data_IF_931646513738
#
_entry.id   IF_931646513738
#
_cell.length_a   1.000
_cell.length_b   1.000
_cell.length_c   1.000
_cell.angle_alpha   90.00
_cell.angle_beta   90.00
_cell.angle_gamma   90.00
#
_symmetry.space_group_name_H-M   'P 1'
#
loop_
_entity.id
_entity.type
_entity.pdbx_description
1 polymer ?
#
# COMPACT_ATOMS: atom_id res chain seq x y z
N UNK A 1 -22.05 11.08 -0.41
CA UNK A 1 -20.62 11.05 -0.54
C UNK A 1 -19.77 12.03 0.44
N UNK A 2 -19.25 11.61 1.51
CA UNK A 2 -18.31 12.43 2.22
C UNK A 2 -17.68 13.37 0.99
N UNK A 3 -17.38 14.83 1.10
CA UNK A 3 -16.87 15.40 -0.10
C UNK A 3 -15.75 15.49 0.14
N UNK A 4 -14.72 15.02 -0.29
CA UNK A 4 -13.03 14.52 -0.67
C UNK A 4 -12.61 16.31 -0.93
N UNK A 5 -12.08 16.31 -0.58
CA UNK A 5 -10.56 17.95 -0.93
C UNK A 5 -10.04 17.43 -1.73
N UNK A 6 -9.93 18.22 -3.27
CA UNK A 6 -9.58 18.14 -4.21
C UNK A 6 -8.14 17.44 -4.32
N UNK A 7 -7.87 16.67 -5.36
CA UNK A 7 -6.32 16.15 -5.52
C UNK A 7 -5.28 17.37 -5.99
N UNK A 8 -5.69 18.38 -6.98
CA UNK A 8 -5.43 19.39 -7.10
C UNK A 8 -5.03 20.07 -5.98
N UNK A 9 -5.14 20.95 -5.00
CA UNK A 9 -4.97 21.41 -3.77
C UNK A 9 -3.60 20.96 -3.27
N UNK A 10 -3.54 19.30 -2.87
CA UNK A 10 -2.65 18.75 -2.57
C UNK A 10 -1.07 18.87 -3.33
N UNK A 11 -1.37 18.87 -4.80
CA UNK A 11 -0.57 18.90 -5.52
C UNK A 11 0.02 20.40 -5.73
N UNK A 12 -0.38 21.16 -5.66
CA UNK A 12 0.22 22.65 -5.27
C UNK A 12 0.81 22.98 -4.54
N UNK A 13 0.81 22.22 -3.43
CA UNK A 13 1.80 22.34 -2.40
C UNK A 13 2.51 21.57 -2.13
N UNK A 14 2.71 20.06 -2.27
CA UNK A 14 3.42 18.83 -2.30
C UNK A 14 4.37 19.02 -3.22
N UNK A 15 5.65 18.83 -3.14
CA UNK A 15 6.87 19.13 -3.82
C UNK A 15 6.24 17.75 -4.84
N UNK A 16 7.10 18.16 -6.02
CA UNK A 16 7.50 16.79 -7.02
C UNK A 16 8.81 16.70 -6.35
N UNK A 17 8.84 15.03 -6.14
CA UNK A 17 10.47 14.37 -5.76
C UNK A 17 11.26 14.36 -7.23
N UNK A 18 12.46 14.80 -6.80
CA UNK A 18 13.27 15.07 -7.44
C UNK A 18 14.76 14.55 -6.87
N UNK A 19 14.63 13.37 -7.31
CA UNK A 19 15.15 11.64 -7.02
C UNK A 19 16.93 12.04 -7.18
N UNK A 20 17.22 13.29 -8.31
CA UNK A 20 18.58 13.00 -8.49
C UNK A 20 19.50 14.44 -7.08
N UNK A 21 18.89 15.23 -6.60
CA UNK A 21 19.10 15.44 -5.82
C UNK A 21 19.05 14.68 -3.85
N UNK A 22 20.17 14.46 -3.37
CA UNK A 22 20.18 13.57 -1.64
C UNK A 22 19.16 14.53 -0.88
N UNK A 23 19.40 16.04 -1.24
CA UNK A 23 19.22 16.85 -0.27
C UNK A 23 17.16 17.14 -0.33
N UNK A 24 16.86 16.29 -0.90
CA UNK A 24 15.37 16.65 -1.30
C UNK A 24 14.25 16.78 -0.15
N UNK A 25 14.01 17.73 0.36
CA UNK A 25 12.88 18.53 1.20
C UNK A 25 11.24 17.96 0.73
N UNK A 26 11.06 17.27 1.23
CA UNK A 26 9.11 16.87 1.00
C UNK A 26 8.80 17.94 1.93
N UNK A 27 7.14 18.37 2.17
CA UNK A 27 6.61 18.64 2.62
C UNK A 27 6.10 18.36 4.02
N UNK A 28 5.88 19.17 4.72
CA UNK A 28 5.44 18.23 6.29
C UNK A 28 3.91 18.60 6.47
N UNK A 29 3.18 17.45 7.20
CA UNK A 29 2.03 17.99 7.26
C UNK A 29 0.86 19.10 7.94
N UNK A 30 1.82 19.56 8.42
CA UNK A 30 1.38 21.01 9.21
C UNK A 30 1.72 22.22 8.36
N UNK A 31 2.31 22.28 7.38
CA UNK A 31 2.36 23.25 6.34
C UNK A 31 1.65 23.01 5.26
N UNK A 32 1.44 21.81 4.69
CA UNK A 32 0.37 20.84 4.00
C UNK A 32 -1.10 21.92 4.32
N UNK A 33 -1.29 21.73 6.22
CA UNK A 33 -2.79 21.77 6.73
C UNK A 33 -2.68 23.76 7.29
N UNK A 34 -1.96 24.17 7.26
CA UNK A 34 -1.55 25.79 7.45
C UNK A 34 -1.95 26.42 5.95
N UNK A 35 -1.61 26.01 5.13
CA UNK A 35 -1.53 26.34 3.74
C UNK A 35 -3.18 26.51 3.50
N UNK A 36 -3.66 25.03 3.14
CA UNK A 36 -5.18 24.63 2.84
C UNK A 36 -6.08 25.74 3.79
N UNK A 37 -5.73 25.72 4.80
CA UNK A 37 -6.45 27.07 5.82
C UNK A 37 -6.12 28.49 5.51
N UNK A 38 -4.86 28.75 4.96
CA UNK A 38 -5.04 30.20 4.93
C UNK A 38 -5.26 30.11 3.04
N UNK A 39 -5.65 29.74 2.48
CA UNK A 39 -6.53 29.38 1.34
C UNK A 39 -8.15 29.24 1.48
N UNK A 40 -8.60 29.07 1.96
CA UNK A 40 -9.79 29.07 2.56
C UNK A 40 -10.46 28.04 1.77
N UNK A 41 -9.59 26.99 1.84
CA UNK A 41 -9.98 25.63 0.64
C UNK A 41 -11.20 24.77 1.71
N UNK A 42 -12.35 24.48 1.07
CA UNK A 42 -13.72 23.90 1.80
C UNK A 42 -13.61 22.50 2.43
N UNK A 43 -13.49 22.63 3.66
CA UNK A 43 -13.37 21.30 4.62
C UNK A 43 -11.84 20.87 5.05
N UNK A 44 -10.96 22.18 4.73
CA UNK A 44 -9.34 22.52 5.74
C UNK A 44 -9.82 22.72 7.29
N UNK A 45 -11.07 23.59 7.40
CA UNK A 45 -10.89 23.37 8.73
C UNK A 45 -10.78 22.38 9.89
N UNK A 46 -11.19 21.22 8.78
CA UNK A 46 -11.38 19.80 9.92
C UNK A 46 -9.26 19.16 9.82
N UNK A 47 -8.78 19.23 10.23
CA UNK A 47 -7.16 18.85 10.56
C UNK A 47 -7.12 17.25 10.11
N UNK A 48 -8.52 16.56 11.02
CA UNK A 48 -8.39 15.19 10.49
C UNK A 48 -8.75 14.66 8.94
N UNK A 49 -9.80 15.51 8.76
CA UNK A 49 -10.02 15.52 7.18
C UNK A 49 -9.02 15.34 6.53
N UNK A 50 -8.39 16.97 6.20
CA UNK A 50 -6.80 16.94 5.46
C UNK A 50 -6.37 15.98 5.46
N UNK A 51 -5.85 15.42 6.79
CA UNK A 51 -4.73 13.68 7.02
C UNK A 51 -5.68 12.66 6.12
N UNK A 52 -6.96 12.53 6.53
CA UNK A 52 -7.82 11.12 5.89
C UNK A 52 -7.53 11.16 4.46
N UNK A 53 -7.84 12.22 3.61
CA UNK A 53 -7.78 12.78 2.40
C UNK A 53 -6.72 12.53 1.82
N UNK A 54 -5.22 12.97 2.31
CA UNK A 54 -4.07 12.89 2.05
C UNK A 54 -3.85 11.59 2.14
N UNK A 55 -3.59 10.72 3.00
CA UNK A 55 -3.50 9.56 2.98
C UNK A 55 -4.36 8.44 2.03
N UNK A 56 -5.86 8.82 2.02
CA UNK A 56 -6.20 8.23 0.80
C UNK A 56 -5.79 8.83 -0.83
N UNK A 57 -4.82 9.56 -0.52
CA UNK A 57 -4.19 10.58 -2.19
C UNK A 57 -2.80 9.38 -2.33
N UNK A 58 -2.34 8.93 -0.66
CA UNK A 58 -0.91 8.49 -0.79
C UNK A 58 -1.32 6.67 -1.11
N UNK A 59 -2.71 6.26 -0.28
CA UNK A 59 -3.02 5.53 -0.73
C UNK A 59 -3.61 5.00 -2.54
N UNK A 60 -3.75 5.93 -3.44
CA UNK A 60 -3.87 6.16 -4.78
C UNK A 60 -2.74 6.15 -5.47
N UNK A 61 -1.50 6.53 -4.42
CA UNK A 61 0.42 6.20 -5.24
C UNK A 61 0.39 8.06 -5.55
N UNK A 62 -0.75 8.73 -5.32
CA UNK A 62 -0.30 10.26 -5.78
C UNK A 62 0.61 10.70 -4.98
N UNK A 63 0.95 10.57 -3.85
CA UNK A 63 2.35 11.13 -3.02
C UNK A 63 2.73 9.51 -1.99
N UNK A 64 3.61 10.06 -2.24
CA UNK A 64 5.16 9.58 -0.64
C UNK A 64 4.82 9.96 0.21
N UNK A 65 5.38 9.22 1.33
CA UNK A 65 5.46 9.62 2.04
C UNK A 65 6.78 8.80 2.90
N UNK A 66 7.85 9.51 3.42
CA UNK A 66 8.95 9.17 4.23
C UNK A 66 8.50 9.31 5.84
N UNK A 67 8.57 8.21 6.92
CA UNK A 67 8.34 8.51 8.08
C UNK A 67 9.43 7.63 8.67
N UNK A 68 10.31 8.29 9.20
CA UNK A 68 11.26 7.63 10.35
C UNK A 68 10.45 7.27 11.89
N UNK A 69 10.24 6.07 12.28
CA UNK A 69 9.76 5.64 13.17
C UNK A 69 10.35 5.94 14.49
N UNK A 70 12.05 5.83 14.32
CA UNK A 70 13.24 5.58 15.36
C UNK A 70 13.10 7.30 16.03
N UNK A 71 13.06 8.14 15.33
CA UNK A 71 13.25 9.86 15.10
C UNK A 71 12.29 10.76 16.06
N UNK A 72 10.84 10.09 15.42
CA UNK A 72 9.43 10.77 16.20
C UNK A 72 9.79 11.93 14.91
N UNK A 73 10.25 11.98 13.93
CA UNK A 73 10.47 13.14 12.66
C UNK A 73 8.82 13.36 12.69
N UNK A 74 8.44 14.66 12.32
CA UNK A 74 7.01 14.19 11.09
C UNK A 74 7.34 14.18 10.12
N UNK A 75 6.09 13.23 9.72
CA UNK A 75 6.16 12.52 8.12
C UNK A 75 6.40 13.22 7.40
N UNK A 76 7.09 13.33 6.17
CA UNK A 76 7.69 14.33 4.94
C UNK A 76 6.89 13.68 3.92
N UNK A 77 5.74 14.57 3.11
CA UNK A 77 5.25 14.34 1.83
C UNK A 77 5.81 14.72 0.43
N UNK A 78 5.53 13.94 -0.47
CA UNK A 78 6.19 14.47 -1.39
C UNK A 78 5.12 13.51 -2.65
N UNK A 79 4.96 14.67 -3.91
CA UNK A 79 4.53 14.27 -4.80
C UNK A 79 5.44 13.02 -5.50
N UNK A 80 4.49 11.71 -6.14
CA UNK A 80 5.15 10.43 -6.71
C UNK A 80 4.44 10.58 -7.84
N UNK A 81 5.22 10.19 -8.85
CA UNK A 81 4.57 10.33 -10.13
C UNK A 81 3.60 9.66 -10.93
N UNK A 82 3.29 8.40 -10.18
CA UNK A 82 1.89 7.54 -10.48
C UNK A 82 1.02 8.61 -10.65
N UNK A 83 0.42 9.00 -11.48
CA UNK A 83 -0.57 9.66 -12.34
C UNK A 83 -0.51 11.19 -12.82
N UNK A 84 0.43 11.59 -12.60
CA UNK A 84 0.63 13.15 -13.53
C UNK A 84 2.21 13.25 -14.63
N UNK A 85 1.85 13.24 -16.05
CA UNK A 85 2.56 13.25 -16.83
C UNK A 85 3.76 14.02 -16.86
N UNK A 86 4.48 12.40 -16.72
CA UNK A 86 6.02 12.44 -16.74
C UNK A 86 6.99 12.94 -18.08
N UNK A 87 7.90 14.12 -17.72
CA UNK A 87 8.42 14.69 -18.87
C UNK A 87 9.30 13.45 -19.58
N UNK A 88 9.43 12.21 -19.10
CA UNK A 88 11.14 11.35 -19.70
C UNK A 88 11.07 10.21 -18.80
N UNK A 89 11.14 9.11 -19.97
CA UNK A 89 11.72 7.39 -19.43
C UNK A 89 11.93 7.23 -18.07
N UNK A 90 13.16 7.81 -17.90
CA UNK A 90 14.12 7.61 -16.46
C UNK A 90 13.39 7.84 -15.38
N UNK A 91 12.99 8.91 -15.19
CA UNK A 91 12.21 9.14 -13.91
C UNK A 91 11.35 7.77 -13.56
N UNK A 92 10.40 7.68 -14.69
CA UNK A 92 9.23 6.48 -14.03
C UNK A 92 10.11 5.02 -13.80
N UNK A 93 11.32 4.90 -14.74
CA UNK A 93 12.01 3.50 -14.39
C UNK A 93 12.30 3.68 -12.99
N UNK A 94 13.38 4.73 -12.64
CA UNK A 94 13.48 4.59 -11.49
C UNK A 94 13.01 4.67 -10.42
N UNK A 95 11.26 5.19 -10.45
CA UNK A 95 9.97 5.22 -9.94
C UNK A 95 9.87 3.91 -9.60
N UNK A 96 9.61 2.87 -10.78
CA UNK A 96 9.61 1.73 -10.66
C UNK A 96 10.69 0.95 -10.25
N UNK A 97 11.86 1.06 -9.79
CA UNK A 97 13.05 0.27 -8.93
C UNK A 97 12.67 0.61 -7.56
N UNK A 98 12.18 2.03 -7.34
CA UNK A 98 11.98 2.17 -5.60
C UNK A 98 10.19 1.29 -5.29
N UNK A 99 9.66 1.27 -6.39
CA UNK A 99 8.17 0.28 -6.26
C UNK A 99 8.33 -0.97 -5.79
N UNK A 100 9.52 -1.41 -6.59
CA UNK A 100 10.12 -2.63 -6.10
C UNK A 100 11.16 -2.98 -5.13
N UNK A 101 11.92 -2.31 -4.69
CA UNK A 101 12.48 -2.28 -3.54
C UNK A 101 11.43 -2.22 -2.20
N UNK A 102 10.48 -1.21 -2.60
CA UNK A 102 9.49 -1.01 -1.80
C UNK A 102 8.49 -2.64 -1.22
N UNK A 103 8.10 -3.30 -2.18
CA UNK A 103 8.02 -4.79 -2.35
C UNK A 103 8.84 -5.89 -1.85
N UNK A 104 9.74 -5.60 -2.04
CA UNK A 104 11.11 -7.13 -1.47
C UNK A 104 11.05 -6.55 0.02
N UNK A 105 10.88 -5.49 0.42
CA UNK A 105 10.70 -5.01 1.65
C UNK A 105 9.35 -5.61 2.70
N UNK A 106 8.48 -5.48 2.02
CA UNK A 106 7.11 -6.13 2.17
C UNK A 106 6.80 -7.09 2.63
N UNK A 107 7.38 -7.80 1.38
CA UNK A 107 7.47 -9.63 1.74
C UNK A 107 8.24 -9.64 2.40
N UNK A 108 9.53 -9.52 2.77
CA UNK A 108 10.34 -9.96 3.74
C UNK A 108 9.59 -9.94 4.79
N UNK A 109 8.86 -8.83 5.32
CA UNK A 109 8.79 -8.75 6.48
C UNK A 109 7.10 -9.59 6.75
N UNK A 110 6.56 -9.92 5.69
CA UNK A 110 5.38 -10.99 5.79
C UNK A 110 6.48 -12.03 6.09
N UNK A 111 7.78 -12.66 5.32
CA UNK A 111 8.66 -13.74 5.59
C UNK A 111 8.64 -14.06 7.17
N UNK A 112 9.25 -12.72 7.70
CA UNK A 112 9.69 -13.01 9.07
C UNK A 112 8.89 -12.84 10.00
N UNK A 113 7.74 -11.91 9.76
CA UNK A 113 6.68 -12.53 10.69
C UNK A 113 5.63 -14.04 10.60
N UNK A 114 5.38 -14.39 9.37
CA UNK A 114 5.08 -15.89 8.86
C UNK A 114 5.33 -16.90 9.96
N UNK A 115 7.45 -16.56 9.86
CA UNK A 115 8.26 -17.41 10.75
C UNK A 115 7.78 -17.49 12.32
N UNK A 116 7.80 -16.14 12.41
CA UNK A 116 7.23 -16.16 14.37
C UNK A 116 5.39 -16.82 14.63
N UNK A 117 4.95 -17.08 13.54
CA UNK A 117 3.99 -17.37 14.00
C UNK A 117 3.79 -19.22 14.72
N UNK A 118 2.73 -19.37 15.48
CA UNK A 118 2.99 -20.95 15.93
C UNK A 118 2.52 -21.53 14.73
N UNK A 119 2.17 -22.44 13.58
CA UNK A 119 1.67 -22.78 12.75
C UNK A 119 0.31 -23.80 13.62
N UNK A 120 0.83 -24.83 14.50
CA UNK A 120 -0.16 -25.59 15.34
C UNK A 120 -1.09 -24.79 16.01
N UNK A 121 -0.56 -23.87 16.82
CA UNK A 121 -1.56 -22.84 17.07
C UNK A 121 -2.06 -22.00 16.28
N UNK A 122 -2.17 -21.76 15.12
CA UNK A 122 -2.42 -20.42 13.90
C UNK A 122 -4.12 -20.72 14.15
N UNK A 123 -4.70 -21.96 14.56
CA UNK A 123 -5.92 -22.51 14.50
C UNK A 123 -6.50 -23.15 15.56
N UNK A 124 -5.53 -24.24 16.39
CA UNK A 124 -6.02 -24.90 17.66
C UNK A 124 -6.73 -24.24 18.60
N UNK A 125 -6.95 -22.13 18.72
CA UNK A 125 -7.84 -22.05 19.88
C UNK A 125 -8.71 -21.87 19.19
N UNK A 126 -9.56 -22.46 18.38
CA UNK A 126 -10.92 -22.34 18.36
C UNK A 126 -11.75 -22.48 19.68
N UNK A 127 -11.66 -22.17 20.78
CA UNK A 127 -13.00 -22.43 21.81
C UNK A 127 -13.90 -21.27 21.99
N UNK A 128 -13.87 -20.27 21.19
CA UNK A 128 -15.21 -19.65 20.74
C UNK A 128 -15.77 -19.52 19.43
N UNK A 129 -16.68 -20.44 19.16
CA UNK A 129 -17.79 -20.44 17.83
C UNK A 129 -18.19 -18.84 17.98
N UNK A 130 -18.43 -17.69 16.70
CA UNK A 130 -19.61 -17.12 17.04
C UNK A 130 -20.62 -17.16 17.42
N UNK A 131 -21.72 -16.80 16.98
CA UNK A 131 -22.98 -16.86 17.36
C UNK A 131 -23.77 -17.93 15.98
N UNK A 132 -23.19 -17.32 14.91
CA UNK A 132 -23.50 -17.88 13.98
C UNK A 132 -22.43 -19.78 13.34
N UNK A 133 -21.69 -20.13 14.58
CA UNK A 133 -20.74 -21.02 14.10
C UNK A 133 -19.39 -20.93 13.31
N UNK A 134 -19.51 -19.54 12.73
CA UNK A 134 -18.07 -19.48 11.77
C UNK A 134 -17.18 -19.45 13.32
N UNK A 135 -15.76 -19.78 12.86
CA UNK A 135 -14.64 -19.79 13.97
C UNK A 135 -13.77 -18.71 13.48
N UNK A 136 -13.00 -17.86 14.05
CA UNK A 136 -12.47 -16.53 14.46
C UNK A 136 -10.75 -17.14 14.37
N UNK A 137 -9.95 -15.82 13.87
CA UNK A 137 -8.52 -16.14 13.79
C UNK A 137 -7.74 -15.86 14.93
N UNK A 138 -7.19 -16.07 15.25
CA UNK A 138 -6.23 -15.36 16.23
C UNK A 138 -5.55 -14.05 16.13
N UNK A 139 -6.04 -13.45 17.19
CA UNK A 139 -5.25 -11.85 16.50
C UNK A 139 -3.74 -11.58 15.90
N UNK A 140 -3.29 -12.77 16.33
CA UNK A 140 -1.43 -12.92 15.37
C UNK A 140 -1.67 -13.06 14.13
N UNK A 141 -2.47 -14.17 13.55
CA UNK A 141 -2.92 -13.89 12.41
C UNK A 141 -3.78 -12.87 11.72
N UNK A 142 -4.81 -12.52 12.42
CA UNK A 142 -5.73 -11.11 11.50
C UNK A 142 -3.95 -9.88 11.19
N UNK A 143 -3.49 -9.93 12.74
CA UNK A 143 -2.16 -9.46 12.10
C UNK A 143 -1.14 -9.09 11.25
N UNK A 144 -1.05 -10.50 10.64
CA UNK A 144 0.42 -11.03 9.71
C UNK A 144 -1.10 -10.90 8.48
N UNK A 145 -2.31 -11.04 8.47
CA UNK A 145 -2.72 -10.86 7.06
C UNK A 145 -3.11 -9.52 6.50
N UNK A 146 -3.34 -8.46 7.65
CA UNK A 146 -2.95 -6.89 7.41
C UNK A 146 -1.92 -6.60 7.02
N UNK A 147 -0.60 -7.41 6.64
CA UNK A 147 0.60 -7.10 6.16
C UNK A 147 0.38 -7.04 4.88
N UNK A 148 -0.52 -7.85 4.00
CA UNK A 148 -0.39 -8.36 2.62
C UNK A 148 -1.39 -6.93 2.12
N UNK A 149 -2.57 -6.27 2.84
CA UNK A 149 -3.11 -4.98 2.41
C UNK A 149 -2.11 -4.24 1.95
N UNK A 150 -1.09 -3.68 2.20
CA UNK A 150 -0.06 -3.19 1.64
C UNK A 150 0.47 -3.19 0.57
N UNK A 151 0.58 -4.77 0.50
CA UNK A 151 0.83 -5.43 -1.15
C UNK A 151 0.11 -4.82 -2.07
N UNK A 152 -1.00 -5.46 -1.57
CA UNK A 152 -2.51 -5.28 -2.77
C UNK A 152 -2.30 -3.83 -2.88
N UNK A 153 -2.56 -2.89 -2.33
CA UNK A 153 -2.77 -1.61 -2.47
C UNK A 153 -1.72 -0.87 -3.46
N UNK A 154 -0.36 -1.48 -3.10
CA UNK A 154 1.07 -0.79 -4.57
C UNK A 154 0.67 -1.86 -6.14
N UNK A 155 0.35 -3.08 -5.32
CA UNK A 155 0.00 -3.75 -6.90
C UNK A 155 -1.70 -3.52 -7.76
N UNK A 156 -2.40 -2.72 -6.89
CA UNK A 156 -3.26 -2.34 -7.60
C UNK A 156 -2.97 -0.55 -8.30
N UNK A 157 -2.08 0.03 -7.77
CA UNK A 157 -1.79 1.26 -7.92
C UNK A 157 -0.79 0.66 -9.29
N UNK A 158 0.25 0.08 -9.01
CA UNK A 158 0.80 -0.23 -9.97
C UNK A 158 -0.26 -0.56 -11.99
N UNK A 159 -1.13 -1.60 -11.34
CA UNK A 159 -2.24 -1.75 -12.46
C UNK A 159 -2.88 -0.76 -13.30
N UNK A 160 -3.39 0.30 -12.09
CA UNK A 160 -3.85 1.28 -12.51
C UNK A 160 -2.84 2.52 -13.22
N UNK A 161 -1.57 2.76 -12.85
CA UNK A 161 -0.54 3.15 -13.74
C UNK A 161 0.08 2.68 -15.13
N UNK A 162 -0.26 1.19 -15.39
CA UNK A 162 -0.27 0.63 -16.31
C UNK A 162 -1.33 0.36 -17.29
N UNK A 163 -2.88 0.86 -16.72
CA UNK A 163 -3.96 0.95 -17.84
C UNK A 163 -3.68 2.91 -18.20
N UNK A 164 -3.11 3.39 -17.69
CA UNK A 164 -3.76 5.32 -17.50
C UNK A 164 -2.03 5.86 -18.45
N UNK A 165 -0.77 5.07 -18.30
CA UNK A 165 0.28 5.35 -19.17
C UNK A 165 -0.29 5.56 -20.40
N UNK A 166 0.31 6.72 -21.15
CA UNK A 166 0.29 6.13 -22.95
C UNK A 166 1.70 6.18 -22.91
N UNK A 167 2.62 5.48 -22.35
CA UNK A 167 4.35 4.72 -22.65
C UNK A 167 4.04 3.65 -22.40
N UNK A 168 4.03 3.12 -23.98
CA UNK A 168 4.05 1.58 -24.21
C UNK A 168 5.43 0.91 -23.79
N UNK A 169 6.31 1.88 -23.94
CA UNK A 169 7.57 0.97 -23.47
C UNK A 169 8.09 0.50 -21.83
N UNK A 170 7.31 1.16 -21.24
CA UNK A 170 7.90 0.59 -19.59
C UNK A 170 6.27 -0.28 -19.22
N UNK A 171 5.05 -0.51 -20.13
CA UNK A 171 4.02 -1.43 -20.16
C UNK A 171 4.81 -2.75 -19.38
N UNK A 172 5.37 -3.50 -20.34
CA UNK A 172 6.35 -4.40 -20.14
C UNK A 172 6.90 -4.73 -18.66
N UNK A 173 7.67 -3.75 -18.16
CA UNK A 173 8.19 -3.55 -17.07
C UNK A 173 7.05 -3.53 -15.91
N UNK A 174 6.07 -2.52 -15.91
CA UNK A 174 4.98 -2.41 -14.33
C UNK A 174 3.79 -3.76 -14.91
N UNK A 175 3.82 -4.58 -16.16
CA UNK A 175 3.22 -5.79 -16.71
C UNK A 175 4.01 -6.98 -15.61
N UNK A 176 5.35 -6.91 -15.77
CA UNK A 176 6.33 -7.99 -15.15
C UNK A 176 6.45 -7.77 -13.78
N UNK A 177 6.36 -6.31 -13.10
CA UNK A 177 6.67 -6.70 -11.56
C UNK A 177 4.87 -6.52 -10.80
N UNK A 178 3.91 -6.41 -11.29
CA UNK A 178 2.66 -7.34 -10.99
C UNK A 178 2.50 -8.39 -11.17
N UNK A 179 2.99 -8.95 -12.42
CA UNK A 179 2.59 -10.58 -12.41
C UNK A 179 3.57 -10.69 -11.32
N UNK A 180 5.07 -11.05 -11.32
CA UNK A 180 5.50 -11.53 -9.99
C UNK A 180 5.73 -10.91 -8.66
N UNK A 181 4.92 -9.86 -8.45
CA UNK A 181 3.95 -9.73 -7.14
C UNK A 181 3.25 -10.66 -6.93
N UNK A 182 2.22 -10.80 -7.60
CA UNK A 182 0.74 -11.54 -7.56
C UNK A 182 1.30 -13.25 -7.83
N UNK A 183 2.43 -13.64 -8.46
CA UNK A 183 3.05 -15.02 -8.09
C UNK A 183 3.87 -15.11 -6.65
N UNK A 184 3.86 -13.77 -6.29
CA UNK A 184 4.72 -14.20 -4.62
C UNK A 184 3.42 -14.15 -3.98
N UNK A 185 2.53 -13.93 -3.98
CA UNK A 185 1.40 -13.23 -3.03
C UNK A 185 0.76 -14.92 -3.10
N UNK A 186 0.90 -15.68 -4.85
CA UNK A 186 0.25 -17.09 -4.86
C UNK A 186 1.19 -18.11 -3.83
N UNK A 187 2.27 -17.54 -3.95
CA UNK A 187 3.01 -18.52 -3.05
C UNK A 187 2.94 -18.70 -1.28
N UNK A 188 2.47 -17.33 -1.07
CA UNK A 188 2.22 -17.37 0.06
C UNK A 188 0.87 -17.94 0.41
N UNK A 189 -0.16 -18.10 -0.28
CA UNK A 189 -1.39 -18.53 -0.42
C UNK A 189 -1.18 -20.05 -0.29
N UNK A 190 -0.60 -20.59 -1.05
CA UNK A 190 -0.09 -22.24 -1.18
C UNK A 190 0.40 -22.25 -0.29
N UNK A 191 1.52 -21.51 0.50
CA UNK A 191 1.93 -22.19 1.82
C UNK A 191 1.54 -22.05 2.92
N UNK A 192 0.55 -20.95 3.04
CA UNK A 192 -0.36 -20.93 4.10
C UNK A 192 -1.65 -22.38 3.93
N UNK A 193 -1.99 -22.29 3.05
CA UNK A 193 -3.08 -23.49 2.44
C UNK A 193 -2.35 -25.09 2.92
N UNK A 194 -1.27 -25.05 2.23
CA UNK A 194 -0.34 -26.73 2.90
C UNK A 194 -0.25 -26.37 4.05
N UNK A 195 -0.51 -25.63 4.81
CA UNK A 195 -0.20 -25.66 6.82
C UNK A 195 -0.87 -27.08 7.28
N UNK A 196 -2.68 -26.84 7.22
CA UNK A 196 -3.29 -28.20 7.80
C UNK A 196 -4.49 -28.30 7.14
N UNK A 197 -5.19 -28.97 6.82
CA UNK A 197 -6.95 -29.49 6.05
C UNK A 197 -7.58 -28.71 6.87
N UNK A 198 -7.28 -28.20 8.14
CA UNK A 198 -8.49 -27.32 8.57
C UNK A 198 -8.41 -25.44 8.52
N UNK A 199 -7.04 -25.43 8.03
CA UNK A 199 -6.75 -23.97 7.01
C UNK A 199 -7.64 -23.91 5.78
N UNK A 200 -7.58 -24.95 4.94
CA UNK A 200 -7.43 -24.91 3.80
C UNK A 200 -8.47 -23.72 3.41
N UNK A 201 -10.04 -24.01 3.73
CA UNK A 201 -11.22 -23.08 3.36
C UNK A 201 -10.72 -21.88 4.11
N UNK A 202 -10.18 -21.88 5.23
CA UNK A 202 -10.04 -20.27 5.90
C UNK A 202 -9.27 -19.54 4.95
N UNK A 203 -8.01 -19.73 4.73
CA UNK A 203 -7.03 -19.26 3.68
C UNK A 203 -7.29 -19.33 2.27
N UNK A 204 -8.76 -20.04 1.74
CA UNK A 204 -8.92 -19.57 0.94
C UNK A 204 -10.00 -18.48 0.96
N UNK A 205 -10.81 -18.63 2.27
CA UNK A 205 -11.53 -17.27 2.19
C UNK A 205 -10.79 -15.93 2.45
N UNK A 206 -10.06 -16.32 2.89
CA UNK A 206 -9.04 -15.03 3.34
C UNK A 206 -8.41 -14.32 1.97
N UNK A 207 -7.86 -14.99 0.90
CA UNK A 207 -6.99 -15.17 -0.63
C UNK A 207 -8.07 -14.69 -1.44
N UNK A 208 -9.21 -15.59 -1.14
CA UNK A 208 -10.10 -15.34 -2.31
C UNK A 208 -11.05 -13.34 -2.05
N UNK A 209 -10.37 -13.02 -1.30
CA UNK A 209 -10.76 -11.51 -1.54
C UNK A 209 -9.63 -10.56 -1.89
N UNK A 210 -8.51 -10.77 -1.84
CA UNK A 210 -7.38 -10.12 -2.98
C UNK A 210 -8.48 -9.77 -3.86
N UNK A 211 -7.90 -8.53 -5.06
CA UNK A 211 -8.56 -8.45 -6.01
C UNK A 211 -7.76 -9.04 -7.31
N UNK A 212 -6.86 -9.97 -7.13
CA UNK A 212 -5.89 -10.51 -8.40
C UNK A 212 -7.06 -12.12 -8.24
N UNK A 213 -6.50 -12.63 -9.46
CA UNK A 213 -6.55 -13.92 -9.53
C UNK A 213 -5.29 -14.76 -8.44
N UNK A 214 -5.86 -15.28 -7.24
CA UNK A 214 -5.26 -16.34 -6.02
C UNK A 214 -5.62 -17.62 -6.52
N UNK A 215 -3.91 -18.00 -6.54
CA UNK A 215 -4.56 -20.32 -6.35
C UNK A 215 -3.34 -20.44 -5.50
N UNK A 216 -4.23 -21.68 -5.09
CA UNK A 216 -3.81 -22.53 -4.07
C UNK A 216 -3.24 -23.96 -3.98
#
# INVERSE_FOLDING_TARGET
>A
MKAIIALQHYRDIIPESDFRKPEFEGVKFQTIYNEFVRLGIKGARNKNKVREDLHYYIELGFFGRIHDNETHKQPIFYQTHIGGDLKTDESLLDGLKFVKTLLDTKFEKINVEWKKLDKEKLFHKFRKRTKRGNLKPTKKLERWIMLFDHVIVITENLMWTRETMDYDMLKDDYSKLITDTIKELNTFAKKVHSTSKENERYVEAVFARMPFVMTF
#
